data_IF_466263457650
#
_entry.id   IF_466263457650
#
_cell.length_a   1.000
_cell.length_b   1.000
_cell.length_c   1.000
_cell.angle_alpha   90.00
_cell.angle_beta   90.00
_cell.angle_gamma   90.00
#
_symmetry.space_group_name_H-M   'P 1'
#
loop_
_entity.id
_entity.type
_entity.pdbx_description
1 polymer ?
#
# COMPACT_ATOMS: atom_id res chain seq x y z
N UNK A 1 -32.92 45.36 -2.14
CA UNK A 1 -33.37 43.85 -1.36
C UNK A 1 -32.31 42.80 -2.07
N UNK A 2 -31.14 42.53 -1.81
CA UNK A 2 -31.19 40.95 -0.93
C UNK A 2 -31.67 39.72 -1.71
N UNK A 3 -30.23 39.32 -2.75
CA UNK A 3 -30.28 37.62 -2.72
C UNK A 3 -29.11 37.37 -3.17
N UNK A 4 -28.08 37.99 -2.23
CA UNK A 4 -26.81 36.58 -2.02
C UNK A 4 -27.24 35.60 -0.93
N UNK A 5 -27.28 34.60 -1.80
CA UNK A 5 -27.21 33.05 -1.17
C UNK A 5 -27.39 32.10 -2.28
N UNK A 6 -25.97 31.00 -2.47
CA UNK A 6 -26.45 29.74 -2.44
C UNK A 6 -26.80 29.31 -3.71
N UNK A 7 -26.87 29.08 -4.99
CA UNK A 7 -26.41 27.74 -5.61
C UNK A 7 -25.14 27.10 -5.97
N UNK A 8 -24.21 26.54 -5.04
CA UNK A 8 -24.38 25.18 -4.21
C UNK A 8 -25.05 24.39 -5.18
N UNK A 9 -24.15 23.60 -6.09
CA UNK A 9 -24.53 22.23 -7.12
C UNK A 9 -22.67 22.09 -7.41
N UNK A 10 -22.01 22.53 -7.25
CA UNK A 10 -20.56 21.81 -7.66
C UNK A 10 -21.10 19.96 -6.87
N UNK A 11 -21.49 19.23 -8.33
CA UNK A 11 -21.16 18.08 -8.53
C UNK A 11 -20.00 18.41 -9.38
N UNK A 12 -18.70 18.68 -8.47
CA UNK A 12 -17.46 18.16 -8.60
C UNK A 12 -17.31 16.69 -8.63
N UNK A 13 -17.64 15.87 -9.43
CA UNK A 13 -17.20 14.42 -9.62
C UNK A 13 -15.84 14.37 -9.52
N UNK A 14 -15.40 14.50 -8.28
CA UNK A 14 -13.62 14.71 -7.98
C UNK A 14 -13.45 12.80 -8.33
N UNK A 15 -13.24 12.49 -9.65
CA UNK A 15 -12.50 11.57 -9.25
C UNK A 15 -11.12 11.91 -8.68
N UNK A 16 -11.50 11.86 -7.15
CA UNK A 16 -10.29 11.14 -6.21
C UNK A 16 -9.60 9.77 -6.81
N UNK A 17 -8.57 9.59 -6.80
CA UNK A 17 -7.90 8.62 -7.28
C UNK A 17 -8.32 7.27 -6.53
N UNK A 18 -8.87 6.53 -6.80
CA UNK A 18 -9.78 5.01 -5.98
C UNK A 18 -8.74 4.09 -6.01
N UNK A 19 -7.59 4.50 -5.29
CA UNK A 19 -6.87 3.69 -4.26
C UNK A 19 -6.59 4.61 -3.47
N UNK A 20 -5.73 4.37 -1.97
CA UNK A 20 -5.99 5.23 -0.74
C UNK A 20 -4.94 5.99 -0.96
N UNK A 21 -3.97 6.49 -2.34
CA UNK A 21 -2.86 7.18 -2.61
C UNK A 21 -2.09 5.78 -3.37
N UNK A 22 -1.09 6.83 -3.65
CA UNK A 22 0.54 6.23 -4.31
C UNK A 22 1.24 5.54 -3.22
N UNK A 23 2.08 4.21 -3.29
CA UNK A 23 2.80 3.94 -2.10
C UNK A 23 4.35 3.98 -2.60
N UNK A 24 4.92 4.95 -1.81
CA UNK A 24 6.05 5.31 -1.97
C UNK A 24 6.82 3.98 -0.64
N UNK A 25 7.87 3.35 -1.86
CA UNK A 25 8.77 2.42 -0.80
C UNK A 25 10.43 2.84 -0.78
N UNK A 26 10.65 3.61 0.05
CA UNK A 26 12.08 4.22 -0.20
C UNK A 26 13.17 3.57 1.04
N UNK A 27 13.90 2.45 0.39
CA UNK A 27 15.22 2.08 1.11
C UNK A 27 16.65 3.10 1.00
N UNK A 28 16.70 3.62 1.99
CA UNK A 28 17.99 4.45 2.04
C UNK A 28 18.99 3.83 2.80
N UNK A 29 19.03 2.28 3.18
CA UNK A 29 20.37 1.65 3.41
C UNK A 29 21.06 1.20 2.41
N UNK A 30 22.39 1.04 2.55
CA UNK A 30 23.57 0.26 1.35
C UNK A 30 24.01 -0.97 1.58
N UNK A 31 23.31 -1.33 2.59
CA UNK A 31 23.71 -3.14 2.61
C UNK A 31 22.37 -3.91 2.89
N UNK A 32 21.57 -3.95 2.29
CA UNK A 32 20.12 -4.33 2.50
C UNK A 32 19.06 -4.20 1.51
N UNK A 33 18.43 -5.25 0.93
CA UNK A 33 17.36 -5.27 0.15
C UNK A 33 16.49 -5.38 1.12
N UNK A 34 15.17 -4.90 0.79
CA UNK A 34 13.70 -4.70 1.49
C UNK A 34 12.91 -5.44 0.56
N UNK A 35 13.24 -6.95 1.39
CA UNK A 35 12.04 -7.46 0.55
C UNK A 35 10.46 -7.84 1.69
N UNK A 36 9.14 -7.97 0.98
CA UNK A 36 8.10 -7.44 1.72
C UNK A 36 6.53 -7.78 1.02
N UNK A 37 6.13 -8.05 1.52
CA UNK A 37 4.44 -8.05 1.16
C UNK A 37 3.58 -7.27 1.59
N UNK A 38 2.92 -6.13 0.39
CA UNK A 38 2.19 -4.90 0.63
C UNK A 38 0.60 -5.40 0.81
N UNK A 39 0.04 -4.44 1.50
CA UNK A 39 -1.15 -4.94 1.66
C UNK A 39 -2.17 -3.48 1.77
N UNK A 40 -2.92 -3.86 1.23
CA UNK A 40 -4.05 -2.51 0.80
C UNK A 40 -5.60 -3.33 1.85
N UNK A 41 -5.89 -2.42 2.27
CA UNK A 41 -7.99 -2.97 2.71
C UNK A 41 -8.49 -1.61 2.67
N UNK A 42 -9.94 -1.98 3.12
CA UNK A 42 -10.78 -1.28 3.32
C UNK A 42 -10.89 -1.07 4.94
N UNK A 43 -10.60 0.03 5.27
CA UNK A 43 -10.37 0.58 7.02
C UNK A 43 -11.51 1.31 7.43
N UNK A 44 -12.87 1.27 6.66
CA UNK A 44 -14.22 2.03 6.95
C UNK A 44 -14.65 1.26 7.55
N UNK A 45 -15.11 1.85 9.49
CA UNK A 45 -15.89 1.03 9.92
C UNK A 45 -17.67 0.20 10.50
N UNK A 46 -18.23 0.88 9.27
CA UNK A 46 -19.33 1.03 9.00
C UNK A 46 -19.65 -0.45 8.11
N UNK A 47 -18.60 -1.19 7.06
CA UNK A 47 -19.09 -2.28 6.14
C UNK A 47 -18.46 -3.74 6.22
N UNK A 48 -17.94 -4.03 7.29
CA UNK A 48 -17.13 -5.08 7.95
C UNK A 48 -15.41 -5.35 7.61
N UNK A 49 -15.12 -3.56 8.17
CA UNK A 49 -14.16 -3.18 8.44
C UNK A 49 -12.63 -3.25 7.60
N UNK A 50 -12.47 -4.44 6.90
CA UNK A 50 -10.89 -4.77 6.15
C UNK A 50 -10.61 -5.23 4.90
N UNK A 51 -12.23 -5.54 4.06
CA UNK A 51 -12.46 -5.64 3.00
C UNK A 51 -13.40 -4.83 2.33
N UNK A 52 -13.08 -5.12 1.13
CA UNK A 52 -11.77 -5.89 0.30
C UNK A 52 -10.49 -5.81 0.81
N UNK A 53 -9.97 -6.41 0.91
CA UNK A 53 -8.05 -7.02 0.98
C UNK A 53 -7.05 -7.74 0.14
N UNK A 54 -6.19 -7.22 -0.06
CA UNK A 54 -5.16 -6.71 -1.25
C UNK A 54 -3.90 -6.88 -0.81
N UNK A 55 -3.31 -7.76 -1.32
CA UNK A 55 -2.31 -7.93 -0.86
C UNK A 55 -1.30 -8.58 -2.49
N UNK A 56 -0.09 -7.98 -2.31
CA UNK A 56 0.74 -8.50 -3.52
C UNK A 56 1.26 -10.49 -3.14
N UNK A 57 1.06 -10.83 -4.10
CA UNK A 57 1.41 -12.38 -4.69
C UNK A 57 2.18 -12.91 -3.07
N UNK A 58 2.35 -14.04 -2.41
CA UNK A 58 3.66 -14.99 -1.82
C UNK A 58 3.42 -15.85 -2.50
N UNK A 59 4.50 -15.98 -3.16
CA UNK A 59 6.39 -16.23 -2.69
C UNK A 59 7.09 -14.98 -3.64
N UNK A 60 6.26 -13.88 -4.39
CA UNK A 60 6.39 -13.06 -4.95
C UNK A 60 6.66 -12.04 -3.84
N UNK A 61 7.68 -11.88 -3.02
CA UNK A 61 7.99 -10.44 -2.38
C UNK A 61 8.45 -9.34 -3.27
N UNK A 62 7.74 -8.16 -3.10
CA UNK A 62 8.31 -6.94 -3.74
C UNK A 62 9.96 -6.73 -3.31
N UNK A 63 10.65 -6.17 -3.84
CA UNK A 63 12.48 -6.39 -3.42
C UNK A 63 12.45 -4.82 -3.75
N UNK A 64 12.88 -4.36 -3.06
CA UNK A 64 13.21 -2.87 -3.51
C UNK A 64 15.06 -2.69 -3.03
N UNK A 65 15.80 -2.79 -3.82
CA UNK A 65 17.08 -3.01 -3.65
C UNK A 65 18.00 -1.62 -2.53
N UNK A 66 18.84 -2.10 -2.31
CA UNK A 66 19.60 -0.74 -1.23
C UNK A 66 19.84 0.59 -1.99
N UNK A 67 19.27 1.43 -1.43
CA UNK A 67 20.03 2.77 -2.36
C UNK A 67 18.53 2.97 -3.33
N UNK A 68 17.62 1.95 -3.63
CA UNK A 68 16.78 2.42 -4.53
C UNK A 68 15.20 2.95 -3.99
N UNK A 69 13.93 3.26 -4.81
CA UNK A 69 12.73 3.82 -4.15
C UNK A 69 11.64 2.80 -5.26
N UNK A 70 11.07 1.92 -4.90
CA UNK A 70 9.55 2.07 -5.56
C UNK A 70 8.56 1.99 -5.43
N UNK A 71 7.81 2.77 -6.54
CA UNK A 71 6.58 3.20 -6.36
C UNK A 71 5.31 2.63 -6.93
N UNK A 72 4.19 2.69 -6.09
CA UNK A 72 3.15 1.54 -6.60
C UNK A 72 1.59 2.82 -6.98
N UNK A 73 1.84 3.31 -7.81
CA UNK A 73 1.01 4.48 -8.41
C UNK A 73 -1.15 3.98 -8.13
N UNK A 74 -0.85 2.65 -8.24
CA UNK A 74 -2.02 1.69 -8.24
C UNK A 74 -1.51 0.13 -8.95
N UNK A 75 -2.54 -0.29 -8.36
CA UNK A 75 -2.62 -2.23 -8.43
C UNK A 75 -2.36 -2.26 -9.95
N UNK A 76 -2.67 -1.24 -11.02
CA UNK A 76 -2.69 -1.77 -12.33
C UNK A 76 -0.94 -1.13 -12.91
N UNK A 77 -1.08 0.28 -13.08
CA UNK A 77 -0.21 0.98 -13.95
C UNK A 77 1.27 0.63 -12.82
N UNK A 78 1.62 0.21 -11.86
CA UNK A 78 2.58 0.33 -11.09
C UNK A 78 3.42 -1.41 -12.18
N UNK A 79 2.84 -1.91 -12.67
CA UNK A 79 3.48 -2.66 -13.82
C UNK A 79 4.58 -2.09 -14.57
N UNK A 80 4.20 -0.75 -14.55
CA UNK A 80 5.25 -0.23 -16.18
C UNK A 80 6.15 0.88 -15.22
N UNK A 81 5.99 1.11 -14.24
CA UNK A 81 6.25 2.60 -13.35
C UNK A 81 7.15 1.67 -12.13
N UNK A 82 6.99 0.50 -11.60
CA UNK A 82 7.37 0.47 -10.39
C UNK A 82 8.79 -0.16 -10.73
N UNK A 83 10.02 -0.45 -9.72
CA UNK A 83 11.48 -1.39 -10.04
C UNK A 83 10.84 -2.61 -9.61
N UNK A 84 9.99 -2.95 -8.87
CA UNK A 84 9.19 -3.68 -8.34
C UNK A 84 8.02 -4.54 -8.90
N UNK A 85 7.89 -4.62 -10.08
CA UNK A 85 6.11 -4.29 -10.42
C UNK A 85 5.36 -5.74 -9.66
N UNK A 86 4.19 -5.71 -8.93
CA UNK A 86 3.85 -7.14 -8.56
C UNK A 86 2.73 -7.20 -9.89
N UNK A 87 3.01 -8.46 -10.54
CA UNK A 87 2.47 -9.30 -11.63
C UNK A 87 1.09 -9.79 -11.57
N UNK A 88 0.75 -10.55 -10.19
CA UNK A 88 -0.46 -10.75 -9.37
C UNK A 88 -0.85 -10.40 -7.96
N UNK A 89 -2.03 -10.02 -7.60
CA UNK A 89 -2.90 -9.54 -6.82
C UNK A 89 -3.41 -10.44 -6.15
N UNK A 90 -3.31 -10.92 -4.54
CA UNK A 90 -4.36 -11.55 -4.02
C UNK A 90 -5.57 -10.92 -3.80
N UNK A 91 -6.58 -11.21 -3.98
CA UNK A 91 -7.60 -10.36 -3.74
C UNK A 91 -8.63 -11.37 -2.57
N UNK A 92 -9.33 -10.85 -1.46
CA UNK A 92 -10.11 -11.06 -0.68
C UNK A 92 -11.29 -9.90 -0.56
N UNK A 93 -12.56 -10.57 -0.94
CA UNK A 93 -13.58 -9.55 -0.37
C UNK A 93 -14.34 -9.48 0.66
N UNK A 94 -14.29 -10.76 1.21
CA UNK A 94 -15.24 -10.39 2.72
C UNK A 94 -14.36 -11.60 3.91
N UNK A 95 -15.04 -11.66 4.76
CA UNK A 95 -14.54 -12.46 5.78
C UNK A 95 -15.15 -14.05 5.49
N UNK A 96 -13.91 -14.88 5.23
CA UNK A 96 -14.32 -16.37 4.80
C UNK A 96 -14.44 -16.34 3.42
N UNK A 97 -13.78 -15.61 2.41
CA UNK A 97 -13.94 -15.42 1.25
C UNK A 97 -12.88 -16.17 0.70
N UNK A 98 -12.70 -16.92 -0.19
CA UNK A 98 -11.66 -17.29 -0.49
C UNK A 98 -10.52 -16.65 -1.52
N UNK A 99 -9.21 -16.15 -0.96
CA UNK A 99 -8.62 -15.39 -1.75
C UNK A 99 -8.78 -15.84 -3.08
N UNK A 100 -9.08 -15.12 -4.48
CA UNK A 100 -8.98 -15.01 -5.62
C UNK A 100 -7.65 -13.70 -6.10
N UNK A 101 -6.45 -15.00 -7.14
CA UNK A 101 -5.55 -14.22 -7.77
C UNK A 101 -5.96 -13.49 -8.81
N UNK A 102 -5.76 -12.41 -9.18
CA UNK A 102 -6.07 -11.75 -10.15
C UNK A 102 -4.71 -10.88 -10.99
N UNK A 103 -4.34 -11.02 -12.11
CA UNK A 103 -3.52 -10.30 -12.74
C UNK A 103 -3.21 -8.52 -12.68
N UNK A 104 -2.09 -8.20 -12.75
CA UNK A 104 -2.32 -6.58 -12.95
C UNK A 104 -3.05 -5.64 -13.66
N UNK A 105 -2.89 -6.75 -14.77
CA UNK A 105 -4.18 -5.73 -15.65
C UNK A 105 -6.20 -6.14 -15.42
N UNK A 106 -6.45 -7.46 -14.64
CA UNK A 106 -7.50 -7.47 -13.90
C UNK A 106 -8.76 -6.53 -14.21
N UNK A 107 -9.60 -6.54 -14.85
CA UNK A 107 -10.83 -5.07 -14.67
C UNK A 107 -11.21 -4.77 -13.46
N UNK A 108 -11.09 -5.57 -12.50
CA UNK A 108 -11.86 -5.18 -11.73
C UNK A 108 -10.56 -4.66 -10.55
N UNK A 109 -9.22 -4.51 -10.85
CA UNK A 109 -7.96 -3.50 -10.43
C UNK A 109 -7.93 -2.42 -11.05
N UNK A 110 -8.19 -2.22 -12.14
CA UNK A 110 -8.30 -0.27 -12.43
C UNK A 110 -8.86 0.55 -11.93
N UNK A 111 -7.86 1.50 -11.59
CA UNK A 111 -8.23 3.05 -10.85
C UNK A 111 -9.78 3.12 -11.32
N UNK A 112 -10.53 3.48 -10.24
CA UNK A 112 -11.69 4.11 -10.68
C UNK A 112 -12.98 2.70 -10.06
N UNK A 113 -11.89 1.85 -10.42
CA UNK A 113 -12.68 0.26 -9.99
C UNK A 113 -13.23 0.01 -8.46
N UNK A 114 -14.64 -0.71 -8.45
CA UNK A 114 -14.67 -0.51 -6.75
C UNK A 114 -13.42 -0.99 -5.97
N UNK A 115 -13.08 -2.29 -6.19
CA UNK A 115 -11.61 -2.51 -5.18
C UNK A 115 -10.82 -1.61 -5.12
N UNK A 116 -9.97 -1.24 -6.21
CA UNK A 116 -9.13 -0.31 -6.13
C UNK A 116 -9.84 1.38 -5.09
N UNK A 117 -11.45 1.60 -5.03
CA UNK A 117 -11.98 2.91 -4.78
C UNK A 117 -11.98 2.42 -3.32
N UNK A 118 -12.30 1.25 -2.91
CA UNK A 118 -12.56 1.12 -1.67
C UNK A 118 -11.29 0.47 -0.90
N UNK A 119 -10.03 0.47 -0.98
CA UNK A 119 -9.17 0.54 -0.64
C UNK A 119 -7.66 1.59 -0.64
N UNK A 120 -6.77 1.30 0.80
CA UNK A 120 -5.91 2.07 1.17
C UNK A 120 -4.93 1.32 1.07
N UNK A 121 -3.82 1.92 1.05
CA UNK A 121 -2.46 0.34 1.65
C UNK A 121 -2.68 1.10 3.17
N UNK A 122 -2.36 -0.36 3.50
CA UNK A 122 -2.82 -0.45 5.34
C UNK A 122 -1.31 -0.85 6.14
N UNK A 123 -0.47 -1.95 5.31
CA UNK A 123 0.53 -2.45 6.18
C UNK A 123 1.79 -2.86 5.05
N UNK A 124 2.71 -3.61 5.60
CA UNK A 124 3.86 -4.82 4.86
C UNK A 124 4.36 -5.73 5.63
N UNK A 125 4.32 -6.67 5.27
CA UNK A 125 5.16 -7.08 6.08
C UNK A 125 6.70 -7.57 5.72
N UNK A 126 7.42 -7.27 6.11
CA UNK A 126 9.06 -7.31 5.72
C UNK A 126 10.04 -7.94 5.96
N UNK A 127 11.28 -7.93 5.23
CA UNK A 127 12.35 -9.01 6.00
C UNK A 127 13.43 -8.55 5.13
N UNK A 128 14.72 -7.94 5.94
CA UNK A 128 15.70 -7.31 5.16
C UNK A 128 16.59 -8.63 4.82
N UNK A 129 17.58 -8.09 3.38
CA UNK A 129 18.16 -9.03 2.76
C UNK A 129 19.36 -8.77 2.78
N UNK A 130 20.88 -9.20 2.93
CA UNK A 130 22.22 -8.79 2.10
C UNK A 130 21.82 -8.33 0.79
N UNK A 131 22.25 -7.28 0.75
CA UNK A 131 22.15 -6.63 -0.41
C UNK A 131 22.37 -7.33 -1.75
N UNK A 132 21.66 -7.60 -2.83
CA UNK A 132 22.22 -9.05 -4.07
C UNK A 132 22.26 -10.79 -3.49
N UNK A 133 21.63 -10.27 -2.60
CA UNK A 133 21.56 -11.84 -2.12
C UNK A 133 20.15 -12.69 -1.45
N UNK A 134 20.47 -13.95 -1.27
CA UNK A 134 18.73 -14.32 -0.51
C UNK A 134 19.30 -14.63 0.89
N UNK A 135 20.31 -14.19 1.17
CA UNK A 135 21.00 -14.36 2.66
C UNK A 135 20.05 -13.12 3.96
N UNK A 136 19.01 -13.71 4.79
CA UNK A 136 18.05 -12.69 5.45
C UNK A 136 19.03 -12.30 6.10
N UNK A 137 18.58 -10.42 6.77
CA UNK A 137 19.04 -10.14 8.08
C UNK A 137 18.14 -10.61 9.26
N UNK A 138 18.02 -11.51 10.09
CA UNK A 138 17.35 -11.78 11.28
C UNK A 138 17.13 -11.34 11.96
N UNK A 139 17.78 -9.87 12.16
CA UNK A 139 17.32 -9.03 13.19
C UNK A 139 16.70 -7.41 12.82
N UNK A 140 16.52 -7.28 11.60
CA UNK A 140 15.30 -5.85 10.95
C UNK A 140 14.23 -7.07 10.61
N UNK A 141 13.02 -7.19 10.78
CA UNK A 141 12.08 -7.94 10.22
C UNK A 141 10.79 -7.65 10.81
N UNK A 142 9.70 -7.57 10.80
CA UNK A 142 8.34 -7.82 10.59
C UNK A 142 7.18 -6.84 9.90
N UNK A 143 6.38 -6.69 10.52
CA UNK A 143 5.29 -6.04 10.69
C UNK A 143 5.31 -5.04 10.67
N UNK A 144 4.69 -4.05 9.48
CA UNK A 144 4.51 -2.58 9.69
C UNK A 144 4.03 -1.78 9.31
N UNK A 145 3.05 -0.84 9.33
CA UNK A 145 2.06 -0.47 8.76
C UNK A 145 1.37 1.29 9.31
N UNK A 146 0.23 1.32 8.66
CA UNK A 146 -0.57 2.55 9.32
C UNK A 146 -1.35 2.04 10.45
N UNK A 147 -1.59 1.94 11.81
CA UNK A 147 -2.56 0.97 12.60
C UNK A 147 -4.06 1.92 12.44
N UNK A 148 -4.35 0.84 12.32
CA UNK A 148 -6.11 0.90 12.02
C UNK A 148 -6.74 -0.41 12.62
N UNK A 149 -7.49 -0.30 13.53
CA UNK A 149 -8.25 -1.01 14.42
C UNK A 149 -9.53 -1.07 13.45
N UNK A 150 -10.33 -2.49 13.48
CA UNK A 150 -9.46 -3.48 13.75
C UNK A 150 -8.59 -4.47 12.65
N UNK A 151 -8.58 -3.36 11.66
CA UNK A 151 -7.68 -4.46 10.56
C UNK A 151 -6.05 -4.26 10.45
N UNK A 152 -5.59 -3.39 11.46
CA UNK A 152 -3.87 -3.73 10.97
C UNK A 152 -3.97 -3.29 12.59
N UNK A 153 -3.03 -3.68 13.17
CA UNK A 153 -2.18 -3.80 14.26
C UNK A 153 -1.03 -3.04 13.92
N UNK A 154 -0.69 -3.24 13.50
CA UNK A 154 1.04 -3.09 13.01
C UNK A 154 1.54 -1.63 12.99
N UNK A 155 3.12 -1.92 13.81
CA UNK A 155 3.20 -0.19 14.18
C UNK A 155 3.25 0.38 13.04
N UNK A 156 3.59 1.77 12.81
CA UNK A 156 3.82 2.93 12.13
C UNK A 156 5.94 2.90 12.16
N UNK A 157 6.42 2.07 12.71
CA UNK A 157 7.40 2.61 13.25
C UNK A 157 8.13 0.77 13.85
N UNK A 158 9.24 0.41 13.10
CA UNK A 158 9.84 -0.31 13.56
C UNK A 158 11.37 -0.32 13.69
N UNK A 159 11.57 0.30 15.11
CA UNK A 159 13.03 0.37 15.15
C UNK A 159 13.53 -1.05 16.50
N UNK A 160 15.27 -1.21 15.28
CA UNK A 160 16.06 -2.45 16.26
C UNK A 160 17.36 -1.27 16.34
N UNK A 161 18.23 -2.40 16.87
CA UNK A 161 19.70 -2.33 16.27
C UNK A 161 20.32 -1.86 15.45
N UNK A 162 19.27 -2.56 13.75
CA UNK A 162 20.57 -3.00 13.06
C UNK A 162 19.33 -1.67 11.58
N UNK A 163 18.75 -1.30 12.26
CA UNK A 163 17.95 -0.13 11.30
C UNK A 163 16.66 0.12 11.87
N UNK A 164 16.27 1.48 10.71
CA UNK A 164 14.79 2.08 11.32
C UNK A 164 13.88 2.03 10.17
N UNK A 165 12.56 1.66 10.00
CA UNK A 165 11.52 1.36 9.07
C UNK A 165 10.40 2.59 9.77
N UNK A 166 9.82 3.43 8.73
CA UNK A 166 8.93 4.06 9.36
C UNK A 166 7.84 3.97 8.31
N UNK A 167 6.03 4.11 8.79
CA UNK A 167 5.18 4.09 7.65
C UNK A 167 4.58 5.26 7.95
N UNK A 168 3.93 6.37 6.50
CA UNK A 168 2.77 7.44 7.57
C UNK A 168 2.59 7.81 5.89
N UNK A 169 1.11 8.60 6.09
CA UNK A 169 0.48 9.01 5.18
C UNK A 169 0.43 10.26 5.48
N UNK A 170 0.88 10.96 3.97
CA UNK A 170 1.18 12.42 3.74
C UNK A 170 -0.50 12.74 2.85
N UNK A 171 -1.45 14.03 3.39
CA UNK A 171 -2.14 14.31 2.22
C UNK A 171 -2.04 15.63 1.65
N UNK A 172 -1.97 15.99 0.19
CA UNK A 172 -1.31 17.09 0.08
C UNK A 172 -2.76 17.67 -0.99
N UNK A 173 -3.82 18.77 -0.53
CA UNK A 173 -4.79 18.93 -1.66
C UNK A 173 -5.74 17.49 -1.61
N UNK A 174 -6.05 17.27 -2.54
CA UNK A 174 -6.32 15.86 -3.32
C UNK A 174 -6.11 14.68 -3.07
N UNK A 175 -4.26 14.70 -3.20
CA UNK A 175 -3.59 14.03 -3.37
C UNK A 175 -3.19 12.98 -1.89
N UNK A 176 -2.86 11.94 -1.96
CA UNK A 176 -2.89 10.79 -0.96
C UNK A 176 -1.36 10.32 -1.08
N UNK A 177 -0.31 10.47 -0.18
CA UNK A 177 0.88 9.54 -0.56
C UNK A 177 1.12 8.60 0.49
N UNK A 178 1.41 7.62 0.75
CA UNK A 178 1.71 6.91 1.80
C UNK A 178 3.47 6.43 1.40
N UNK A 179 3.86 6.41 2.46
CA UNK A 179 5.60 6.29 2.11
C UNK A 179 5.75 5.02 3.02
N UNK A 180 6.74 4.39 3.00
CA UNK A 180 7.27 3.04 4.07
C UNK A 180 8.82 3.75 3.64
N UNK A 181 9.77 4.10 4.85
CA UNK A 181 10.81 4.88 4.87
C UNK A 181 11.49 4.00 5.41
N UNK A 182 12.77 3.22 5.05
CA UNK A 182 14.00 2.19 5.50
C UNK A 182 15.03 2.88 5.44
N UNK A 183 15.72 2.60 6.54
CA UNK A 183 17.47 3.51 7.14
C UNK A 183 18.13 2.44 7.67
#
# INVERSE_FOLDING_TARGET
MKMFLFMLGLCSVSSAYAQGGMLIIQNFTTNYDFHGIIYANNNSAGAGGCYPMISSKDPEAIVVPAGATAKYEDYRHQFASSISPVTTWNVSLGPGSSVSQRPWNHASLIPGGVISANTKWSMCKFQMYHAGTSVPQTYFNGDIGGTALPCNTAPDNVATAWGNAKWFTVTSGTDVYTYLIIQ
#
